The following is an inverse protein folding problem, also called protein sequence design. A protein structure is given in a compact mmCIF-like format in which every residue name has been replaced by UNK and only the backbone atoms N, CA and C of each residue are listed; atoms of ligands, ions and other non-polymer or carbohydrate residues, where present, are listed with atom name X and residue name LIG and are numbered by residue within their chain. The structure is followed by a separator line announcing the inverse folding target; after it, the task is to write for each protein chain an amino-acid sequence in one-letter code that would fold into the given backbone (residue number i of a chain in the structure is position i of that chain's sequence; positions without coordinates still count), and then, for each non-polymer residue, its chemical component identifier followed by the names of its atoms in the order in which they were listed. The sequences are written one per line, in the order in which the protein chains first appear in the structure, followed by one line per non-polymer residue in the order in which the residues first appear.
data_IF_892849923834
#
_entry.id   IF_892849923834
#
_cell.length_a   1.000
_cell.length_b   1.000
_cell.length_c   1.000
_cell.angle_alpha   90.00
_cell.angle_beta   90.00
_cell.angle_gamma   90.00
#
_symmetry.space_group_name_H-M   'P 1'
#
loop_
_entity.id
_entity.type
_entity.pdbx_description
1 polymer ?
#
# COMPACT_ATOMS: atom_id res chain seq x y z
N UNK A 1 11.10 -18.60 4.63
CA UNK A 1 10.00 -18.82 5.63
C UNK A 1 8.69 -19.26 4.88
N UNK A 2 8.48 -20.32 5.49
CA UNK A 2 7.12 -20.96 5.21
C UNK A 2 6.54 -19.73 5.16
N UNK A 3 4.92 -19.74 4.28
CA UNK A 3 4.29 -18.55 4.14
C UNK A 3 2.96 -18.86 4.88
N UNK A 4 2.83 -18.10 5.45
CA UNK A 4 1.21 -18.43 6.60
C UNK A 4 0.43 -18.40 5.98
N UNK A 5 -0.92 -19.37 5.36
CA UNK A 5 -1.67 -19.43 5.01
C UNK A 5 -2.73 -18.64 5.03
N UNK A 6 -3.00 -16.88 4.62
CA UNK A 6 -4.31 -16.35 4.74
C UNK A 6 -5.03 -16.84 3.63
N UNK A 7 -6.30 -16.36 4.11
CA UNK A 7 -7.35 -16.65 3.11
C UNK A 7 -8.29 -15.08 3.02
N UNK A 8 -8.41 -15.30 1.55
CA UNK A 8 -8.91 -13.74 0.98
C UNK A 8 -9.05 -13.91 -0.68
N UNK A 9 -10.02 -12.83 -0.97
CA UNK A 9 -10.75 -13.13 -2.12
C UNK A 9 -10.33 -12.35 -3.53
N UNK A 10 -9.32 -11.51 -3.03
CA UNK A 10 -9.06 -10.82 -3.74
C UNK A 10 -7.14 -10.58 -3.80
N UNK A 11 -6.48 -10.11 -2.39
CA UNK A 11 -5.20 -10.36 -2.23
C UNK A 11 -4.48 -11.24 -1.84
N UNK A 12 -4.82 -12.07 -1.05
CA UNK A 12 -4.54 -13.30 -0.92
C UNK A 12 -4.69 -14.72 -1.74
N UNK A 13 -6.08 -14.39 -2.68
CA UNK A 13 -6.00 -15.47 -3.50
C UNK A 13 -5.19 -16.21 -4.78
N UNK A 14 -4.87 -17.07 -5.08
CA UNK A 14 -4.08 -17.15 -5.86
C UNK A 14 -3.42 -16.48 -7.45
N UNK A 15 -2.08 -16.70 -7.20
CA UNK A 15 -1.42 -15.58 -7.86
C UNK A 15 -0.09 -16.47 -8.70
N UNK A 16 0.71 -15.80 -9.02
CA UNK A 16 2.03 -16.41 -9.74
C UNK A 16 3.09 -15.40 -10.18
N UNK A 17 3.90 -15.45 -9.80
CA UNK A 17 5.35 -14.19 -10.58
C UNK A 17 5.34 -14.01 -11.47
N UNK A 18 5.09 -13.03 -12.08
CA UNK A 18 5.14 -12.83 -13.69
C UNK A 18 4.01 -12.84 -14.33
N UNK A 19 3.01 -12.94 -13.63
CA UNK A 19 1.78 -13.52 -14.45
C UNK A 19 1.09 -12.18 -14.70
N UNK A 20 1.21 -11.07 -14.21
CA UNK A 20 0.51 -9.36 -14.66
C UNK A 20 1.57 -8.91 -15.43
N UNK A 21 2.71 -9.49 -15.43
CA UNK A 21 4.09 -8.68 -16.19
C UNK A 21 3.90 -9.40 -17.77
N UNK A 22 3.02 -10.60 -17.72
CA UNK A 22 3.06 -11.57 -19.10
C UNK A 22 1.80 -10.75 -19.64
N UNK A 23 0.77 -10.73 -18.57
CA UNK A 23 -0.41 -9.67 -19.05
C UNK A 23 -0.56 -8.47 -19.49
N UNK A 24 0.40 -7.48 -18.51
CA UNK A 24 0.87 -6.23 -19.35
C UNK A 24 1.41 -5.88 -20.67
N UNK A 25 2.26 -6.72 -20.81
CA UNK A 25 2.93 -6.63 -22.27
C UNK A 25 2.46 -6.92 -24.02
N UNK A 26 0.88 -7.28 -23.49
CA UNK A 26 -0.21 -7.48 -24.59
C UNK A 26 -1.48 -6.44 -24.48
N UNK A 27 -1.42 -5.69 -23.21
CA UNK A 27 -1.77 -4.75 -23.13
C UNK A 27 -1.01 -3.34 -23.87
N UNK A 28 -1.94 -1.96 -24.51
CA UNK A 28 -1.72 -0.66 -24.42
C UNK A 28 -1.64 -0.30 -22.96
N UNK A 29 -0.43 0.69 -23.30
CA UNK A 29 -0.33 2.35 -21.75
C UNK A 29 -2.43 2.10 -21.51
N UNK A 30 -2.77 2.54 -22.31
CA UNK A 30 -4.30 3.17 -22.35
C UNK A 30 -5.61 2.14 -21.78
N UNK A 31 -4.98 0.96 -22.59
CA UNK A 31 -5.63 -0.48 -21.65
C UNK A 31 -5.55 -0.61 -20.45
N UNK A 32 -4.22 -0.56 -20.04
CA UNK A 32 -3.96 -0.23 -18.50
C UNK A 32 -4.56 0.46 -17.70
N UNK A 33 -4.51 1.53 -17.94
CA UNK A 33 -5.15 2.85 -17.48
C UNK A 33 -6.82 2.70 -17.33
N UNK A 34 -7.31 2.29 -18.34
CA UNK A 34 -8.85 1.83 -18.67
C UNK A 34 -9.27 1.02 -17.64
N UNK A 35 -8.66 -0.22 -17.30
CA UNK A 35 -8.91 -1.66 -16.37
C UNK A 35 -8.84 -0.97 -15.23
N UNK A 36 -7.45 -0.09 -14.76
CA UNK A 36 -7.21 0.64 -13.22
C UNK A 36 -8.38 1.36 -13.48
N UNK A 37 -9.34 2.39 -14.29
CA UNK A 37 -10.09 2.96 -13.86
C UNK A 37 -11.50 1.84 -13.81
N UNK A 38 -11.73 0.98 -14.15
CA UNK A 38 -12.99 0.05 -14.40
C UNK A 38 -13.01 -0.39 -13.02
N UNK A 39 -11.53 -0.98 -12.10
CA UNK A 39 -11.29 -1.32 -10.91
C UNK A 39 -11.85 -0.04 -9.88
N UNK A 40 -12.17 0.77 -10.08
CA UNK A 40 -12.29 1.72 -9.00
C UNK A 40 -10.97 1.91 -7.89
N UNK A 41 -10.06 2.11 -8.56
CA UNK A 41 -8.69 1.39 -6.88
C UNK A 41 -8.32 2.77 -6.73
N UNK A 42 -8.89 2.71 -5.42
CA UNK A 42 -8.23 4.25 -4.73
C UNK A 42 -6.80 3.57 -3.30
N UNK A 43 -6.08 4.18 -4.09
CA UNK A 43 -4.59 4.14 -2.88
C UNK A 43 -5.11 3.77 -1.68
N UNK A 44 -4.32 2.57 -1.19
CA UNK A 44 -4.27 1.96 0.03
C UNK A 44 -3.84 2.46 1.21
N UNK A 45 -2.57 3.56 1.21
CA UNK A 45 -2.05 4.17 2.09
C UNK A 45 -3.04 5.37 3.77
N UNK A 46 -4.24 4.98 2.93
CA UNK A 46 -5.20 5.98 3.98
C UNK A 46 -5.91 7.24 3.61
N UNK A 47 -5.18 8.16 1.94
CA UNK A 47 -5.79 9.03 1.74
C UNK A 47 -6.80 8.78 0.41
N UNK A 48 -7.14 7.62 -0.31
CA UNK A 48 -8.02 6.97 -0.82
C UNK A 48 -8.03 7.71 -2.73
N UNK A 49 -6.97 8.01 -2.72
CA UNK A 49 -6.82 9.08 -4.13
C UNK A 49 -7.11 7.84 -5.30
N UNK A 50 -7.72 8.10 -6.26
CA UNK A 50 -7.94 7.39 -7.37
C UNK A 50 -6.14 7.06 -8.09
N UNK A 51 -6.16 5.29 -7.98
CA UNK A 51 -4.96 5.43 -8.49
C UNK A 51 -4.61 5.30 -10.19
N UNK A 52 -5.85 5.03 -11.18
CA UNK A 52 -5.88 5.58 -12.10
C UNK A 52 -5.51 6.76 -12.93
N UNK A 53 -5.94 8.08 -12.05
CA UNK A 53 -6.23 9.44 -11.94
C UNK A 53 -4.55 9.70 -11.92
N UNK A 54 -3.94 9.37 -10.81
CA UNK A 54 -3.05 9.66 -9.92
C UNK A 54 -1.60 9.57 -11.16
N UNK A 55 -1.69 7.73 -11.44
CA UNK A 55 -0.86 7.20 -13.02
C UNK A 55 -1.63 8.23 -14.68
N UNK A 56 -2.37 8.53 -14.83
CA UNK A 56 -2.56 9.65 -16.14
C UNK A 56 -1.92 10.49 -15.62
N UNK A 57 -1.73 11.21 -14.85
CA UNK A 57 -0.87 12.74 -14.44
C UNK A 57 0.44 12.17 -14.98
N UNK A 58 1.14 11.53 -14.13
CA UNK A 58 1.77 11.06 -14.46
C UNK A 58 2.46 10.51 -15.93
N UNK A 59 1.74 9.80 -16.50
CA UNK A 59 1.79 9.41 -17.91
C UNK A 59 1.55 10.49 -18.58
N UNK A 60 1.14 11.47 -18.56
CA UNK A 60 0.80 12.91 -19.20
C UNK A 60 2.27 13.76 -19.23
N UNK A 61 2.89 13.63 -17.44
CA UNK A 61 3.73 14.54 -17.83
C UNK A 61 4.95 14.39 -19.09
N UNK A 62 5.23 15.55 -19.42
CA UNK A 62 6.60 15.44 -20.23
C UNK A 62 7.68 15.74 -19.70
N UNK A 63 8.66 14.13 -19.63
CA UNK A 63 9.60 14.31 -19.12
C UNK A 63 10.49 12.94 -19.60
N UNK A 64 11.81 13.49 -19.49
CA UNK A 64 12.79 12.51 -20.71
C UNK A 64 13.08 11.52 -19.10
N UNK A 65 13.08 11.47 -17.78
CA UNK A 65 12.65 10.41 -16.56
C UNK A 65 11.37 10.50 -15.77
N UNK A 66 10.89 9.48 -15.57
CA UNK A 66 9.67 9.45 -14.33
C UNK A 66 10.37 8.31 -13.20
N UNK A 67 9.58 8.58 -12.19
CA UNK A 67 10.10 7.93 -11.01
C UNK A 67 8.67 6.81 -10.93
N UNK A 68 9.13 5.47 -10.06
CA UNK A 68 7.81 4.98 -9.15
C UNK A 68 8.41 4.70 -7.82
N UNK A 69 7.61 4.89 -6.92
CA UNK A 69 7.79 5.00 -5.31
C UNK A 69 6.98 4.39 -4.73
N UNK A 70 7.17 2.72 -4.14
CA UNK A 70 6.93 2.11 -3.37
C UNK A 70 6.80 2.43 -1.92
N UNK A 71 6.15 3.26 -1.43
CA UNK A 71 6.17 3.46 0.24
C UNK A 71 5.91 2.19 0.64
N UNK A 72 6.84 1.73 1.23
CA UNK A 72 6.62 0.70 2.37
C UNK A 72 7.64 1.16 3.84
N UNK A 73 7.14 2.25 4.18
CA UNK A 73 7.82 2.86 5.48
C UNK A 73 6.82 2.75 6.40
N UNK A 74 5.43 2.21 6.51
CA UNK A 74 4.58 1.66 7.46
C UNK A 74 4.90 1.76 9.16
N UNK A 75 5.21 3.69 9.07
CA UNK A 75 4.93 3.91 10.19
C UNK A 75 4.15 4.00 11.66
N UNK A 76 2.54 3.99 10.66
CA UNK A 76 1.81 4.38 11.25
C UNK A 76 1.42 3.32 12.61
N UNK A 77 1.33 3.87 13.85
CA UNK A 77 0.98 2.44 14.71
C UNK A 77 -0.24 1.86 14.51
N UNK A 78 -0.08 0.71 15.00
CA UNK A 78 -0.84 -0.66 14.67
C UNK A 78 -1.03 -0.97 13.01
N UNK A 79 -0.44 -0.76 12.14
CA UNK A 79 0.27 -0.90 11.09
C UNK A 79 1.21 -1.60 10.44
N UNK A 80 0.87 -3.02 9.85
CA UNK A 80 2.03 -4.01 9.45
C UNK A 80 0.99 -4.89 8.64
N UNK A 81 0.43 -4.60 8.23
CA UNK A 81 0.08 -5.32 6.59
C UNK A 81 0.98 -5.44 5.54
N UNK A 82 1.90 -4.59 4.82
CA UNK A 82 2.77 -4.34 3.76
C UNK A 82 3.98 -4.77 4.42
N UNK A 83 4.56 -4.98 6.03
CA UNK A 83 5.71 -5.93 6.33
C UNK A 83 5.11 -7.58 5.92
N UNK A 84 3.68 -7.78 5.95
CA UNK A 84 3.17 -8.95 5.82
C UNK A 84 3.23 -9.08 4.00
N UNK A 85 3.17 -8.57 3.52
CA UNK A 85 2.66 -8.49 1.81
C UNK A 85 4.63 -8.36 1.45
N UNK A 86 5.39 -7.97 2.03
CA UNK A 86 6.73 -7.48 1.42
C UNK A 86 7.40 -9.23 1.72
N UNK A 87 7.14 -9.59 3.25
CA UNK A 87 7.57 -10.64 3.79
C UNK A 87 7.12 -11.87 2.80
N UNK A 88 5.66 -12.43 2.73
CA UNK A 88 5.09 -13.28 2.06
C UNK A 88 4.43 -13.21 0.36
N UNK A 89 4.14 -11.91 0.47
CA UNK A 89 3.70 -11.98 -0.93
C UNK A 89 4.27 -10.87 -1.97
N UNK A 90 5.87 -10.94 -2.06
CA UNK A 90 6.62 -9.94 -2.46
C UNK A 90 6.32 -9.94 -4.16
N UNK A 91 5.77 -10.89 -4.84
CA UNK A 91 5.49 -11.04 -6.14
C UNK A 91 4.57 -10.24 -6.40
N UNK A 92 3.47 -10.37 -5.49
CA UNK A 92 2.08 -9.28 -5.65
C UNK A 92 2.46 -7.92 -6.28
N UNK A 93 3.73 -7.29 -5.60
CA UNK A 93 4.25 -5.74 -5.11
C UNK A 93 4.86 -5.41 -6.21
N UNK A 94 6.17 -6.55 -6.71
CA UNK A 94 7.13 -6.11 -7.70
C UNK A 94 6.34 -6.01 -9.15
N UNK A 95 5.67 -7.37 -9.44
CA UNK A 95 5.09 -7.39 -10.64
C UNK A 95 4.29 -6.00 -10.65
N UNK A 96 3.49 -5.71 -9.87
CA UNK A 96 2.94 -4.11 -9.50
C UNK A 96 3.53 -3.35 -9.85
N UNK A 97 4.59 -3.17 -9.52
CA UNK A 97 5.83 -1.51 -9.83
C UNK A 97 6.00 -1.91 -11.59
N UNK A 98 6.54 -3.47 -11.43
CA UNK A 98 6.99 -3.68 -12.84
C UNK A 98 5.36 -3.17 -14.13
N UNK A 99 4.32 -3.36 -13.44
CA UNK A 99 3.12 -3.05 -14.39
C UNK A 99 2.98 -1.55 -14.79
N UNK A 100 3.07 -1.02 -13.40
CA UNK A 100 3.00 0.45 -13.37
C UNK A 100 4.21 1.38 -14.36
N UNK A 101 5.31 0.79 -14.15
CA UNK A 101 6.69 0.87 -14.93
C UNK A 101 6.25 1.06 -16.62
N UNK A 102 5.90 0.18 -16.80
CA UNK A 102 4.84 0.23 -18.41
C UNK A 102 4.02 1.22 -18.31
N UNK A 103 3.24 1.22 -17.79
CA UNK A 103 2.07 2.05 -17.24
C UNK A 103 1.92 3.55 -17.85
N UNK A 104 3.16 4.57 -17.15
CA UNK A 104 3.92 5.39 -16.89
C UNK A 104 4.58 5.74 -18.08
N UNK A 105 5.37 4.84 -18.43
CA UNK A 105 6.58 4.79 -19.38
C UNK A 105 8.09 5.28 -17.82
N UNK A 106 7.84 4.29 -16.54
CA UNK A 106 9.20 4.57 -16.10
C UNK A 106 10.04 3.95 -16.49
N UNK A 107 11.18 4.30 -16.02
CA UNK A 107 12.57 2.71 -16.18
C UNK A 107 12.79 2.70 -14.83
N UNK A 108 12.46 3.88 -13.63
CA UNK A 108 13.11 3.41 -12.65
C UNK A 108 12.22 3.38 -11.42
N UNK A 109 12.18 2.40 -10.64
CA UNK A 109 11.50 1.79 -9.76
C UNK A 109 12.02 2.01 -7.99
N UNK A 110 11.65 2.77 -6.95
CA UNK A 110 12.38 2.89 -5.60
C UNK A 110 11.65 2.09 -5.17
N UNK A 111 11.59 1.00 -4.00
CA UNK A 111 11.25 0.42 -2.97
C UNK A 111 11.63 1.23 -1.55
N UNK A 112 11.15 2.05 -0.68
CA UNK A 112 11.09 3.36 0.05
C UNK A 112 10.83 2.22 1.60
N UNK A 113 12.26 1.14 1.72
CA UNK A 113 11.77 0.43 3.07
C UNK A 113 12.26 1.15 4.21
N UNK A 114 11.21 0.92 5.20
CA UNK A 114 11.71 1.82 6.70
C UNK A 114 12.48 1.04 7.05
N UNK A 115 13.68 1.39 7.79
CA UNK A 115 14.81 1.43 8.49
C UNK A 115 14.86 0.23 10.07
N UNK A 116 13.66 -0.05 10.34
CA UNK A 116 13.04 -1.08 10.81
C UNK A 116 12.98 -2.66 10.65
N UNK A 117 12.71 -2.24 9.34
CA UNK A 117 12.58 -3.83 7.96
C UNK A 117 14.14 -3.89 8.01
N UNK A 118 15.19 -3.64 7.70
CA UNK A 118 16.40 -3.88 7.27
C UNK A 118 16.80 -5.19 7.25
N UNK A 119 16.27 -6.02 8.26
CA UNK A 119 16.28 -7.87 8.33
C UNK A 119 15.65 -8.17 7.45
N UNK A 120 15.04 -7.44 6.46
CA UNK A 120 14.21 -8.00 5.23
C UNK A 120 14.89 -7.80 4.14
N UNK A 121 15.52 -6.61 4.11
CA UNK A 121 16.39 -6.04 2.75
C UNK A 121 16.91 -7.18 2.11
N UNK A 122 17.95 -7.98 2.36
CA UNK A 122 18.61 -8.88 1.97
C UNK A 122 17.66 -9.82 0.68
N UNK A 123 16.69 -10.38 2.05
CA UNK A 123 16.22 -11.09 1.22
C UNK A 123 14.67 -10.59 -0.10
N UNK A 124 14.45 -9.12 0.09
CA UNK A 124 13.86 -8.29 -1.21
C UNK A 124 14.64 -8.26 -2.21
N UNK A 125 16.22 -7.85 -1.83
CA UNK A 125 17.30 -7.82 -2.80
C UNK A 125 17.50 -9.13 -3.59
N UNK A 126 17.31 -10.50 -2.98
CA UNK A 126 17.91 -11.58 -3.57
C UNK A 126 16.13 -12.01 -4.39
N UNK A 127 15.09 -11.66 -3.98
CA UNK A 127 14.07 -11.36 -4.66
C UNK A 127 14.45 -11.27 -6.45
N UNK A 128 14.24 -9.64 -6.18
CA UNK A 128 14.37 -8.67 -7.40
C UNK A 128 15.67 -9.52 -8.54
N UNK A 129 16.90 -9.75 -7.76
CA UNK A 129 18.14 -10.57 -8.34
C UNK A 129 17.18 -12.12 -9.45
N UNK A 130 16.76 -13.02 -8.72
CA UNK A 130 15.37 -13.89 -9.25
C UNK A 130 14.74 -13.13 -10.52
N UNK A 131 14.10 -11.75 -10.56
CA UNK A 131 13.01 -11.56 -11.37
C UNK A 131 14.00 -11.01 -12.46
N UNK A 132 15.25 -10.46 -12.26
CA UNK A 132 16.53 -9.77 -13.31
C UNK A 132 16.23 -11.22 -14.09
N UNK A 133 17.18 -12.90 -13.30
CA UNK A 133 17.35 -13.84 -14.17
C UNK A 133 15.93 -14.76 -14.86
N UNK A 134 14.95 -14.19 -14.46
CA UNK A 134 13.68 -14.66 -14.98
C UNK A 134 13.42 -13.88 -16.24
N UNK A 135 14.16 -12.50 -16.67
CA UNK A 135 13.86 -11.54 -17.15
C UNK A 135 12.28 -10.73 -17.24
N UNK A 136 12.12 -11.01 -16.05
CA UNK A 136 10.23 -10.04 -14.98
C UNK A 136 10.75 -8.63 -14.93
N UNK A 137 12.36 -8.04 -14.89
CA UNK A 137 12.98 -6.69 -14.25
C UNK A 137 14.41 -6.74 -14.71
N UNK A 138 14.40 -5.36 -15.10
CA UNK A 138 15.51 -4.82 -15.93
C UNK A 138 15.63 -4.58 -17.56
N UNK A 139 16.37 -5.03 -18.15
CA UNK A 139 16.25 -4.28 -19.99
C UNK A 139 15.31 -5.52 -20.67
N UNK A 140 14.24 -5.16 -21.52
CA UNK A 140 13.66 -6.27 -22.36
C UNK A 140 13.04 -6.86 -21.81
N UNK A 141 11.79 -6.52 -20.80
CA UNK A 141 11.09 -7.51 -19.88
C UNK A 141 10.29 -8.13 -21.04
N UNK A 142 10.31 -9.83 -20.31
CA UNK A 142 9.92 -10.24 -21.39
C UNK A 142 10.14 -10.90 -22.76
N UNK A 143 11.33 -10.42 -22.95
CA UNK A 143 12.19 -9.90 -24.53
C UNK A 143 11.22 -9.06 -24.75
N UNK A 144 10.14 -8.05 -24.50
CA UNK A 144 9.52 -6.88 -25.44
C UNK A 144 10.82 -5.54 -25.50
N UNK A 145 11.01 -5.52 -26.73
CA UNK A 145 11.99 -4.36 -26.97
C UNK A 145 11.97 -2.99 -26.69
N UNK A 146 12.53 -2.16 -25.63
CA UNK A 146 12.21 -0.94 -24.98
C UNK A 146 11.61 -0.83 -23.71
N UNK A 147 11.25 -2.09 -23.11
CA UNK A 147 10.46 -2.22 -22.23
C UNK A 147 11.44 -2.49 -20.84
N UNK A 148 12.16 -1.33 -20.88
CA UNK A 148 13.36 -1.53 -19.21
C UNK A 148 12.65 -0.90 -18.22
N UNK A 149 12.25 -1.74 -17.16
CA UNK A 149 12.07 -1.02 -16.05
C UNK A 149 13.10 -1.87 -15.04
N UNK A 150 13.42 -1.14 -13.54
CA UNK A 150 14.26 -1.67 -12.99
C UNK A 150 13.69 -1.22 -11.31
N UNK A 151 14.24 -1.91 -10.42
CA UNK A 151 14.06 -1.54 -8.92
C UNK A 151 15.18 -1.45 -7.82
N UNK A 152 15.53 -0.47 -7.28
CA UNK A 152 16.31 -0.26 -6.11
C UNK A 152 15.53 -0.20 -4.64
N UNK A 153 15.95 -0.56 -3.66
CA UNK A 153 15.50 -0.86 -2.85
C UNK A 153 16.37 0.50 -1.54
N UNK A 154 16.04 1.12 -1.34
CA UNK A 154 16.58 2.66 -0.03
C UNK A 154 16.02 2.43 0.98
N UNK A 155 16.83 2.18 1.70
CA UNK A 155 16.36 2.24 3.59
C UNK A 155 16.33 4.06 4.30
N UNK A 156 14.94 3.93 5.00
CA UNK A 156 14.27 5.04 5.59
C UNK A 156 15.56 4.94 7.05
N UNK A 157 14.98 5.71 7.50
CA UNK A 157 15.89 6.34 8.98
C UNK A 157 14.94 6.18 10.31
N UNK A 158 14.20 5.53 10.39
CA UNK A 158 12.98 5.57 11.41
C UNK A 158 12.34 6.75 11.34
N UNK A 159 11.89 7.35 10.66
CA UNK A 159 11.15 8.86 10.98
C UNK A 159 9.70 8.35 10.02
N UNK A 160 8.68 8.55 11.45
CA UNK A 160 6.81 7.98 10.76
C UNK A 160 6.61 9.62 9.49
N UNK A 161 7.43 10.72 10.03
CA UNK A 161 6.74 11.20 8.89
C UNK A 161 7.11 11.36 7.66
N UNK A 162 8.57 10.69 7.22
CA UNK A 162 8.89 9.65 5.98
C UNK A 162 7.80 9.32 5.43
N UNK A 163 6.35 8.40 6.24
CA UNK A 163 5.67 7.83 5.30
C UNK A 163 4.80 8.92 4.26
N UNK A 164 4.66 10.05 5.25
CA UNK A 164 4.12 11.24 4.03
C UNK A 164 4.76 11.21 2.88
N UNK A 165 3.62 11.39 1.51
CA UNK A 165 4.47 11.39 0.35
C UNK A 165 5.56 12.25 -0.62
N UNK A 166 5.28 13.62 0.12
CA UNK A 166 6.44 14.54 -0.06
C UNK A 166 7.54 14.57 0.96
N UNK A 167 7.35 14.33 2.36
CA UNK A 167 9.02 14.15 3.42
C UNK A 167 9.24 12.78 2.67
N UNK A 168 8.85 11.82 2.60
CA UNK A 168 9.30 10.55 1.66
C UNK A 168 10.36 10.97 0.07
N UNK A 169 10.19 11.55 -0.46
CA UNK A 169 10.60 12.01 -1.36
C UNK A 169 11.88 12.67 -1.11
N UNK A 170 11.54 13.93 0.11
CA UNK A 170 13.35 14.41 0.87
C UNK A 170 14.08 14.04 1.08
N UNK A 171 13.31 12.49 2.05
CA UNK A 171 14.55 11.86 2.53
C UNK A 171 15.24 10.94 1.40
N UNK A 172 14.35 10.68 0.01
CA UNK A 172 15.27 9.80 -0.60
C UNK A 172 15.97 10.61 -1.43
N UNK A 173 15.74 11.87 -1.46
CA UNK A 173 16.77 13.28 -2.37
C UNK A 173 18.18 13.24 -0.94
N UNK A 174 18.26 12.44 0.22
CA UNK A 174 18.93 12.75 1.36
C UNK A 174 18.69 14.41 2.08
N UNK A 175 17.95 14.70 1.97
CA UNK A 175 17.64 15.78 3.26
C UNK A 175 16.65 15.18 3.99
N UNK A 176 16.50 16.63 5.37
CA UNK A 176 15.57 16.21 5.67
C UNK A 176 14.08 15.92 5.50
N UNK A 177 13.16 14.52 6.21
CA UNK A 177 12.25 14.09 5.76
C UNK A 177 10.97 15.43 6.54
N UNK A 178 11.26 16.52 5.78
CA UNK A 178 10.16 17.47 5.79
C UNK A 178 9.15 17.20 4.73
N UNK A 179 7.64 17.79 5.17
CA UNK A 179 6.90 17.34 4.35
C UNK A 179 6.72 19.20 3.22
N UNK A 180 6.77 19.01 1.85
CA UNK A 180 7.14 19.80 0.83
C UNK A 180 5.65 20.48 0.81
N UNK A 181 5.87 21.89 0.79
CA UNK A 181 4.24 22.83 0.78
C UNK A 181 3.93 22.25 -0.78
N UNK A 182 2.69 21.92 -0.66
CA UNK A 182 1.95 22.01 -2.51
C UNK A 182 0.76 22.69 -2.41
N UNK A 183 1.13 23.98 -4.02
CA UNK A 183 1.69 23.49 -5.11
C UNK A 183 3.52 23.29 -5.23
N UNK A 184 3.95 22.62 -5.80
CA UNK A 184 4.10 21.89 -6.55
C UNK A 184 3.54 20.40 -6.37
N UNK A 185 2.88 19.27 -6.79
CA UNK A 185 2.30 18.25 -6.86
C UNK A 185 3.53 17.16 -7.18
N UNK A 186 4.26 16.08 -6.33
CA UNK A 186 4.76 15.07 -6.66
C UNK A 186 4.44 14.55 -8.12
N UNK A 187 3.69 14.21 -8.76
CA UNK A 187 3.51 14.06 -10.41
C UNK A 187 3.86 14.64 -11.34
N UNK A 188 3.84 15.62 -11.06
CA UNK A 188 4.98 16.56 -12.01
C UNK A 188 6.22 17.63 -11.82
N UNK A 189 6.12 17.63 -10.26
CA UNK A 189 7.78 18.11 -9.76
C UNK A 189 8.10 16.51 -8.50
N UNK A 190 8.43 15.91 -8.50
CA UNK A 190 8.62 14.79 -7.27
C UNK A 190 10.16 14.44 -6.97
N UNK A 191 10.29 12.92 -7.03
CA UNK A 191 11.82 13.03 -6.74
C UNK A 191 12.58 13.42 -7.59
N UNK A 192 13.99 14.04 -7.53
CA UNK A 192 14.79 14.49 -8.46
C UNK A 192 13.94 16.27 -9.68
N UNK A 193 13.58 16.02 -9.09
CA UNK A 193 12.20 17.32 -9.67
C UNK A 193 11.64 16.58 -10.70
N UNK A 194 11.69 15.14 -10.87
CA UNK A 194 10.73 14.79 -11.96
C UNK A 194 9.71 13.80 -11.92
N UNK A 195 8.69 13.85 -12.80
CA UNK A 195 7.36 13.06 -12.58
C UNK A 195 7.44 11.93 -11.71
N UNK A 196 6.64 11.95 -10.48
CA UNK A 196 6.89 10.80 -9.42
C UNK A 196 5.52 10.75 -9.24
N UNK A 197 5.42 8.71 -9.20
CA UNK A 197 4.01 8.36 -8.50
C UNK A 197 4.64 8.07 -7.20
N UNK A 198 4.17 7.89 -6.23
CA UNK A 198 3.97 7.55 -4.55
C UNK A 198 2.73 6.64 -4.40
N UNK A 199 3.09 5.07 -4.32
CA UNK A 199 1.55 4.73 -3.71
C UNK A 199 2.35 3.51 -3.35
N UNK A 200 1.47 3.37 -1.52
CA UNK A 200 1.58 1.91 -0.58
C UNK A 200 1.88 0.80 -1.24
N UNK A 201 2.37 0.06 -0.80
CA UNK A 201 3.10 -1.29 -0.82
C UNK A 201 1.36 -2.42 -1.12
N UNK A 202 0.26 -2.02 -0.65
CA UNK A 202 -0.93 -2.87 -0.85
C UNK A 202 -1.50 -2.58 -2.32
N UNK A 203 -1.21 -1.20 -2.27
CA UNK A 203 -1.79 -0.60 -3.84
C UNK A 203 -1.28 -1.46 -4.66
N UNK A 204 -0.01 -1.71 -5.31
CA UNK A 204 0.71 -2.29 -5.73
C UNK A 204 0.08 -3.94 -6.35
N UNK A 205 0.24 -4.20 -4.40
CA UNK A 205 -0.33 -5.51 -4.83
C UNK A 205 -1.51 -5.76 -5.05
N UNK A 206 -2.43 -4.76 -5.22
CA UNK A 206 -4.08 -4.64 -5.87
C UNK A 206 -3.65 -4.72 -7.63
N UNK A 207 -2.94 -3.87 -8.17
CA UNK A 207 -2.97 -3.53 -9.80
C UNK A 207 -2.19 -5.55 -9.87
N UNK A 208 -1.47 -6.10 -9.59
CA UNK A 208 -0.91 -7.35 -10.09
C UNK A 208 -2.10 -8.00 -9.94
N UNK A 209 -3.17 -8.01 -9.48
CA UNK A 209 -4.63 -8.64 -9.29
C UNK A 209 -5.00 -8.43 -10.62
N UNK A 210 -5.96 -7.02 -10.65
CA UNK A 210 -6.17 -6.09 -11.61
C UNK A 210 -6.13 -6.90 -12.99
N UNK A 211 -4.80 -6.08 -13.24
CA UNK A 211 -3.86 -6.71 -14.32
C UNK A 211 -4.49 -8.09 -15.03
N UNK A 212 -4.13 -9.61 -13.84
CA UNK A 212 -4.68 -10.42 -14.30
C UNK A 212 -6.17 -11.12 -14.87
N UNK A 213 -6.52 -10.28 -13.82
CA UNK A 213 -7.91 -10.87 -13.69
C UNK A 213 -9.32 -9.88 -14.18
N UNK A 214 -8.41 -8.38 -14.33
CA UNK A 214 -9.44 -7.83 -15.53
C UNK A 214 -9.97 -5.98 -13.78
N UNK A 215 -10.55 -5.13 -14.44
CA UNK A 215 -10.78 -4.29 -13.28
C UNK A 215 -12.42 -4.22 -13.22
N UNK A 216 -13.13 -4.69 -13.81
CA UNK A 216 -14.63 -5.73 -13.39
C UNK A 216 -14.31 -6.57 -12.80
N UNK A 217 -13.63 -7.30 -12.53
CA UNK A 217 -13.68 -8.46 -10.99
C UNK A 217 -13.25 -7.98 -10.28
N UNK A 218 -11.98 -6.89 -9.93
CA UNK A 218 -11.80 -5.92 -8.63
C UNK A 218 -12.88 -5.60 -8.22
N UNK A 219 -13.36 -4.80 -8.91
CA UNK A 219 -14.98 -3.83 -8.89
C UNK A 219 -16.45 -4.42 -8.22
N UNK A 220 -16.41 -5.99 -8.56
CA UNK A 220 -17.26 -6.60 -8.04
C UNK A 220 -17.20 -7.08 -6.28
N UNK A 221 -16.02 -6.59 -5.59
CA UNK A 221 -15.93 -6.67 -4.15
C UNK A 221 -16.05 -5.76 -3.51
N UNK A 222 -16.11 -5.86 -2.40
CA UNK A 222 -16.50 -3.91 -1.53
C UNK A 222 -17.71 -3.73 -1.92
N UNK A 223 -17.40 -1.99 -1.90
CA UNK A 223 -18.74 -1.50 -1.98
C UNK A 223 -18.57 -0.48 -3.42
N UNK A 224 -19.60 0.47 -3.27
CA UNK A 224 -19.85 0.93 -5.27
C UNK A 224 -18.89 2.18 -4.47
N UNK A 225 -18.43 2.30 -3.42
CA UNK A 225 -17.44 3.92 -3.26
C UNK A 225 -16.43 3.41 -2.99
N UNK A 226 -15.89 1.98 -2.31
CA UNK A 226 -14.89 1.45 -1.89
C UNK A 226 -14.67 -0.06 -2.19
N UNK A 227 -14.09 -0.29 -3.35
CA UNK A 227 -14.42 -1.28 -4.73
C UNK A 227 -12.55 -2.09 -4.01
N UNK A 228 -13.10 -3.33 -4.27
CA UNK A 228 -11.94 -4.18 -3.89
C UNK A 228 -12.10 -4.80 -2.56
N UNK A 229 -11.00 -5.15 -1.94
CA UNK A 229 -10.96 -5.88 -0.23
C UNK A 229 -9.70 -4.74 0.49
N UNK A 230 -9.56 -4.92 1.39
CA UNK A 230 -8.33 -4.29 2.30
C UNK A 230 -7.70 -5.14 3.28
N UNK A 231 -6.46 -4.76 3.48
CA UNK A 231 -6.05 -5.56 4.61
C UNK A 231 -5.71 -5.01 5.65
N UNK A 232 -6.20 -5.42 6.85
CA UNK A 232 -6.84 -4.58 8.23
C UNK A 232 -5.65 -5.05 9.14
N UNK A 233 -4.29 -4.49 9.80
CA UNK A 233 -3.65 -4.71 10.52
C UNK A 233 -4.38 -4.78 12.36
N UNK A 234 -4.87 -6.01 12.50
CA UNK A 234 -6.01 -6.01 14.02
C UNK A 234 -4.50 -6.43 14.99
N UNK A 235 -4.91 -5.27 16.18
CA UNK A 235 -4.32 -5.40 17.22
C UNK A 235 -4.99 -5.19 18.45
N UNK A 236 -4.24 -5.27 19.77
CA UNK A 236 -4.98 -4.39 20.96
C UNK A 236 -5.50 -5.78 21.63
N UNK A 237 -6.54 -5.51 22.39
CA UNK A 237 -7.43 -6.84 23.35
C UNK A 237 -8.17 -7.19 22.34
N UNK A 238 -7.67 -8.39 21.92
CA UNK A 238 -8.46 -9.46 20.64
C UNK A 238 -7.73 -10.80 20.87
N UNK A 239 -8.51 -11.86 21.00
CA UNK A 239 -8.08 -12.98 20.66
C UNK A 239 -6.80 -13.53 19.59
N UNK A 240 -7.15 -13.35 18.55
CA UNK A 240 -6.51 -13.22 17.21
C UNK A 240 -5.98 -11.99 16.51
N UNK A 241 -4.73 -11.35 17.05
CA UNK A 241 -4.49 -10.38 16.75
C UNK A 241 -3.87 -10.53 15.38
N UNK A 242 -3.88 -9.84 14.35
CA UNK A 242 -3.46 -10.13 12.45
C UNK A 242 -3.31 -9.77 11.56
N UNK A 243 -3.37 -10.05 10.23
CA UNK A 243 -3.63 -9.24 8.88
C UNK A 243 -4.88 -10.18 8.85
N UNK A 244 -5.86 -9.24 8.00
CA UNK A 244 -6.87 -9.92 7.91
C UNK A 244 -7.62 -9.32 6.29
N UNK A 245 -7.65 -10.09 5.36
CA UNK A 245 -8.60 -9.82 4.10
C UNK A 245 -10.15 -9.66 4.41
N UNK A 246 -10.67 -8.31 4.16
CA UNK A 246 -11.77 -8.09 4.47
C UNK A 246 -12.47 -7.25 3.45
N UNK A 247 -13.36 -7.67 2.71
CA UNK A 247 -14.40 -7.05 1.87
C UNK A 247 -14.52 -5.52 2.20
N UNK A 248 -14.51 -4.02 1.42
CA UNK A 248 -14.74 -3.16 2.35
C UNK A 248 -16.06 -2.86 2.59
N UNK A 249 -16.91 -2.16 3.29
CA UNK A 249 -18.20 -2.43 3.56
C UNK A 249 -18.53 -3.17 5.22
N UNK A 250 -17.33 -3.80 5.68
CA UNK A 250 -17.70 -5.06 6.68
C UNK A 250 -17.48 -3.69 7.83
N UNK A 251 -18.45 -4.34 8.48
CA UNK A 251 -18.80 -3.21 9.88
C UNK A 251 -17.70 -3.99 11.10
N UNK A 252 -17.62 -2.74 12.09
CA UNK A 252 -16.17 -2.88 13.27
C UNK A 252 -17.14 -4.27 14.17
N UNK A 253 -18.38 -4.61 14.02
CA UNK A 253 -19.02 -5.86 15.26
C UNK A 253 -18.73 -6.45 14.40
N UNK A 254 -18.62 -6.96 12.66
CA UNK A 254 -18.10 -7.61 12.54
C UNK A 254 -16.94 -8.44 12.57
N UNK A 255 -15.66 -7.67 12.10
CA UNK A 255 -14.18 -7.56 12.59
C UNK A 255 -14.45 -8.11 13.67
N UNK A 256 -14.82 -7.59 15.03
CA UNK A 256 -14.24 -7.97 16.44
C UNK A 256 -14.93 -8.97 16.43
N UNK A 257 -16.22 -9.37 15.83
CA UNK A 257 -16.12 -10.97 16.07
C UNK A 257 -15.31 -11.57 15.34
N UNK A 258 -14.93 -11.73 14.41
CA UNK A 258 -13.83 -11.95 13.48
C UNK A 258 -12.57 -12.42 14.49
N UNK A 259 -12.02 -11.60 14.68
CA UNK A 259 -10.38 -11.67 15.56
C UNK A 259 -11.04 -12.08 17.16
N UNK A 260 -12.78 -12.53 17.82
CA UNK A 260 -12.89 -12.76 19.20
C UNK A 260 -12.54 -11.72 19.91
N UNK A 261 -12.72 -10.35 20.00
CA UNK A 261 -12.38 -9.59 20.97
C UNK A 261 -13.76 -9.31 22.29
N UNK A 262 -13.78 -8.72 22.84
CA UNK A 262 -14.51 -9.36 24.05
C UNK A 262 -14.47 -7.58 24.83
N UNK A 263 -15.52 -7.56 25.62
CA UNK A 263 -16.03 -6.48 26.15
C UNK A 263 -15.44 -4.83 25.62
N UNK A 264 -15.05 -4.99 24.29
CA UNK A 264 -14.76 -3.81 23.59
C UNK A 264 -15.34 -2.74 23.90
N UNK A 265 -14.44 -1.32 24.30
CA UNK A 265 -15.44 0.02 24.36
C UNK A 265 -15.14 0.95 23.42
N UNK A 266 -13.81 0.55 22.74
CA UNK A 266 -13.69 1.67 21.70
C UNK A 266 -12.86 0.84 20.50
N UNK A 267 -12.61 1.09 19.48
CA UNK A 267 -11.79 0.86 18.45
C UNK A 267 -11.02 2.07 17.91
N UNK A 268 -9.76 1.99 17.69
CA UNK A 268 -9.02 3.42 16.99
C UNK A 268 -8.83 2.56 15.19
N UNK A 269 -9.12 3.51 14.78
CA UNK A 269 -9.59 2.80 12.94
C UNK A 269 -8.45 3.75 12.42
N UNK A 270 -7.49 3.71 11.82
CA UNK A 270 -6.16 4.55 10.76
C UNK A 270 -5.19 4.46 11.66
N UNK A 271 -4.48 4.17 12.45
CA UNK A 271 -3.77 4.22 13.56
C UNK A 271 -3.72 5.52 14.81
N UNK A 272 -2.55 5.72 15.13
CA UNK A 272 -2.79 7.17 15.66
C UNK A 272 -3.71 8.29 14.96
N UNK A 273 -3.37 8.61 14.40
CA UNK A 273 -3.91 9.75 13.92
C UNK A 273 -5.51 8.99 13.11
N UNK A 274 -5.67 8.59 13.62
CA UNK A 274 -6.89 8.24 12.98
C UNK A 274 -8.10 8.46 14.00
N UNK A 275 -9.14 7.78 13.94
CA UNK A 275 -10.59 8.17 14.89
C UNK A 275 -10.54 6.76 15.58
N UNK A 276 -10.80 7.41 17.23
CA UNK A 276 -11.48 6.57 17.98
C UNK A 276 -13.28 6.20 17.99
N UNK A 277 -13.55 5.20 17.55
CA UNK A 277 -15.05 4.62 17.60
C UNK A 277 -15.55 4.15 18.74
N UNK A 278 -16.32 4.63 19.29
CA UNK A 278 -17.13 4.17 20.76
C UNK A 278 -18.02 3.14 20.59
N UNK A 279 -18.09 1.98 21.35
CA UNK A 279 -19.30 0.62 21.31
C UNK A 279 -20.65 1.00 20.72
N UNK A 280 -21.18 2.56 20.86
CA UNK A 280 -22.16 2.81 20.08
C UNK A 280 -22.47 3.14 18.56
N UNK A 281 -21.02 2.90 18.07
CA UNK A 281 -21.14 3.43 16.60
C UNK A 281 -20.21 1.93 16.06
N UNK A 282 -20.42 0.40 16.36
CA UNK A 282 -19.30 -0.42 15.89
C UNK A 282 -20.68 -0.78 14.53
N UNK A 283 -21.71 -0.57 14.41
CA UNK A 283 -22.33 -1.08 13.30
C UNK A 283 -21.77 0.03 11.95
N UNK A 284 -21.08 0.98 11.94
CA UNK A 284 -19.93 1.48 10.95
C UNK A 284 -19.40 0.84 9.97
N UNK A 285 -19.66 1.38 8.89
CA UNK A 285 -18.72 0.41 8.04
C UNK A 285 -17.08 1.04 7.55
N UNK A 286 -16.13 -0.17 7.66
CA UNK A 286 -15.17 0.09 7.23
C UNK A 286 -14.93 0.20 5.56
N UNK A 287 -14.55 1.30 5.12
CA UNK A 287 -14.77 1.96 3.89
C UNK A 287 -14.54 3.74 3.79
N UNK A 288 -13.90 3.92 2.07
CA UNK A 288 -14.00 5.70 2.18
C UNK A 288 -15.76 6.52 2.78
N UNK A 289 -16.51 5.86 2.32
CA UNK A 289 -17.71 6.43 2.48
C UNK A 289 -18.32 6.67 3.97
N UNK A 290 -17.40 6.00 4.88
CA UNK A 290 -18.15 6.30 6.36
C UNK A 290 -16.42 6.06 7.10
N UNK A 291 -15.92 4.79 7.98
CA UNK A 291 -14.96 5.12 7.87
C UNK A 291 -13.63 4.97 7.21
N UNK A 292 -12.66 5.79 6.65
CA UNK A 292 -11.85 5.63 5.43
C UNK A 292 -10.15 4.92 6.64
N UNK A 293 -9.52 4.20 6.33
CA UNK A 293 -8.74 3.52 6.92
C UNK A 293 -7.40 3.40 6.10
N UNK A 294 -6.22 3.88 6.85
CA UNK A 294 -5.04 2.51 6.22
C UNK A 294 -4.89 1.66 6.13
N UNK A 295 -6.19 0.85 7.23
CA UNK A 295 -5.98 -0.46 7.43
C UNK A 295 -5.45 -0.95 9.16
N UNK A 296 -4.79 -0.03 10.09
CA UNK A 296 -4.56 -0.01 11.30
C UNK A 296 -6.54 -0.67 12.23
N UNK A 297 -6.01 -1.09 12.94
CA UNK A 297 -7.38 -1.41 13.80
C UNK A 297 -6.67 -1.89 14.95
N UNK A 298 -7.23 -0.57 16.13
CA UNK A 298 -6.27 -0.96 17.47
C UNK A 298 -7.66 -1.19 18.74
N UNK A 299 -7.40 -2.53 19.04
CA UNK A 299 -8.78 -3.03 19.95
C UNK A 299 -8.55 -2.22 21.73
N UNK A 300 -9.50 -1.79 22.16
CA UNK A 300 -9.54 -1.49 23.60
C UNK A 300 -10.79 -2.15 24.40
N UNK A 301 -10.60 -3.08 25.43
CA UNK A 301 -11.49 -3.46 25.97
C UNK A 301 -11.92 -2.49 27.14
N UNK A 302 -12.41 -2.57 28.31
CA UNK A 302 -12.96 -2.08 29.37
C UNK A 302 -12.09 -1.56 30.23
N UNK A 303 -11.14 -2.55 30.64
CA UNK A 303 -9.79 -2.52 31.22
C UNK A 303 -8.91 -1.51 30.86
N UNK A 304 -9.03 -0.92 29.72
CA UNK A 304 -7.75 0.26 29.46
C UNK A 304 -8.18 1.16 29.78
N UNK A 305 -7.34 2.03 30.12
CA UNK A 305 -7.69 3.50 30.59
C UNK A 305 -7.23 4.66 29.45
N UNK A 306 -8.21 5.03 28.80
CA UNK A 306 -8.50 5.68 27.49
C UNK A 306 -7.74 6.80 27.38
N UNK A 307 -7.23 7.65 28.58
CA UNK A 307 -6.58 8.91 28.89
C UNK A 307 -5.35 8.34 28.63
N UNK A 308 -4.81 6.88 29.60
CA UNK A 308 -3.95 6.59 29.19
C UNK A 308 -3.04 6.75 27.73
N UNK A 309 -4.02 5.98 26.80
CA UNK A 309 -4.17 5.45 25.19
C UNK A 309 -3.83 7.17 24.40
N UNK A 310 -5.05 7.91 24.99
CA UNK A 310 -4.54 9.27 24.44
C UNK A 310 -3.33 9.78 24.63
N UNK A 311 -2.91 9.83 25.99
CA UNK A 311 -1.36 10.33 26.17
C UNK A 311 -0.14 9.75 25.96
N UNK A 312 0.11 8.18 25.73
CA UNK A 312 0.82 7.61 24.83
C UNK A 312 0.99 8.11 23.27
N UNK A 313 -0.66 8.22 22.47
CA UNK A 313 -0.28 8.50 20.96
C UNK A 313 -0.11 9.95 21.02
N UNK A 314 -0.32 11.08 21.78
CA UNK A 314 0.18 12.50 22.13
C UNK A 314 2.05 12.37 21.97
N UNK A 315 2.60 11.56 23.03
CA UNK A 315 3.83 11.16 23.32
C UNK A 315 4.83 10.83 22.00
N UNK A 316 4.27 9.72 21.51
CA UNK A 316 4.45 9.62 19.98
C UNK A 316 4.41 10.14 18.81
N UNK A 317 3.52 10.92 18.59
CA UNK A 317 3.49 12.58 18.26
C UNK A 317 4.53 13.89 18.10
N UNK A 318 4.82 13.88 19.41
CA UNK A 318 5.76 14.83 20.02
C UNK A 318 6.89 14.07 19.81
N UNK A 319 7.69 13.14 19.83
CA UNK A 319 9.06 12.26 18.89
C UNK A 319 8.82 12.28 17.76
N UNK A 320 7.62 11.99 16.72
CA UNK A 320 7.70 11.96 15.73
C UNK A 320 7.85 13.39 14.61
N UNK A 321 7.27 14.20 14.85
CA UNK A 321 6.90 15.71 14.82
C UNK A 321 8.08 16.04 14.80
#
# INVERSE_FOLDING_TARGET
MEKTKREGNVIFSSYKRGDAIKKVITKTREDVLFELRESKLKGRGGAGFPTATKWTLVSAAVSDEKYIVCNADEGEPGTFKDRVLLLEYPELIFDGMVVAGYTIGSKNGIVYLRGEYEYMLKSLEDYLETMRKDNLLGKNICGKAGFDFDITIRLGSGAYVCGEETALIESLEGHRGEARNRPPYPVNTGYLGKPTTVNNVETFASVSHIIVKGGSWFAKHGTDKSTGSKLFSVSGDCEKPGVYELPWGTTINELLEIVGAKNTKAVQVGGASGICIPKSQFDRKLGYEDVPTGGSIIIFNESRNMLHVLKNFMEFFVEES
#
